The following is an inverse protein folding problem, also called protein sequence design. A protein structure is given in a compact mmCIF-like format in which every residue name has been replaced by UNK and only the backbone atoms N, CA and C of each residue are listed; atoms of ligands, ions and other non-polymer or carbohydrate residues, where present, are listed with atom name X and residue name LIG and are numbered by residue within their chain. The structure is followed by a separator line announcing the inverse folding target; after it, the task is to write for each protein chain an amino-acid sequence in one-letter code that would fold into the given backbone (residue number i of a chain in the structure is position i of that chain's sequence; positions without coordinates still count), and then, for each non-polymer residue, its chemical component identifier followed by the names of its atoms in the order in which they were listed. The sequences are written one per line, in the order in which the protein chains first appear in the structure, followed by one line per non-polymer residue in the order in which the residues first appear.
data_IF_776747161085
#
_entry.id   IF_776747161085
#
_cell.length_a   1.000
_cell.length_b   1.000
_cell.length_c   1.000
_cell.angle_alpha   90.00
_cell.angle_beta   90.00
_cell.angle_gamma   90.00
#
_symmetry.space_group_name_H-M   'P 1'
#
loop_
_entity.id
_entity.type
_entity.pdbx_description
1 polymer ?
#
# COMPACT_ATOMS: atom_id res chain seq x y z
N UNK A 1 4.23 32.58 4.56
CA UNK A 1 3.39 31.09 4.29
C UNK A 1 3.87 29.79 3.80
N UNK A 2 5.23 29.47 4.21
CA UNK A 2 5.77 28.54 4.11
C UNK A 2 4.90 27.08 4.16
N UNK A 3 4.89 26.46 2.98
CA UNK A 3 3.88 25.23 3.26
C UNK A 3 4.96 24.16 3.60
N UNK A 4 4.82 24.14 4.98
CA UNK A 4 5.95 23.30 5.21
C UNK A 4 5.02 21.14 4.85
N UNK A 5 5.51 21.01 3.36
CA UNK A 5 5.24 19.74 3.01
C UNK A 5 5.94 18.95 3.76
N UNK A 6 5.14 18.54 4.85
CA UNK A 6 5.39 17.22 5.42
C UNK A 6 5.97 16.11 4.56
N UNK A 7 7.70 15.83 4.99
CA UNK A 7 8.33 15.23 4.56
C UNK A 7 7.96 13.81 4.62
N UNK A 8 7.15 13.45 3.70
CA UNK A 8 6.31 11.91 2.88
C UNK A 8 7.12 11.22 3.38
N UNK A 9 6.79 10.02 4.03
CA UNK A 9 7.28 8.59 4.68
C UNK A 9 8.40 8.29 3.16
N UNK A 10 9.40 8.04 3.47
CA UNK A 10 10.18 7.97 2.10
C UNK A 10 9.84 7.33 1.20
N UNK A 11 9.60 7.22 0.28
CA UNK A 11 9.54 6.64 -0.56
C UNK A 11 10.46 6.13 -2.25
N UNK A 12 11.53 5.51 -1.92
CA UNK A 12 12.44 5.86 -3.03
C UNK A 12 11.85 5.19 -4.33
N UNK A 13 12.51 6.01 -5.15
CA UNK A 13 12.34 5.19 -6.42
C UNK A 13 14.05 4.08 -6.80
N UNK A 14 13.82 3.11 -6.26
CA UNK A 14 14.99 1.80 -6.74
C UNK A 14 14.86 1.26 -7.96
N UNK A 15 16.09 2.07 -8.72
CA UNK A 15 16.88 1.32 -10.33
C UNK A 15 16.52 -0.17 -9.99
N UNK A 16 15.34 -0.89 -10.65
CA UNK A 16 15.66 -2.42 -11.14
C UNK A 16 16.87 -2.19 -12.22
N UNK A 17 17.72 -3.48 -11.42
CA UNK A 17 18.89 -3.98 -12.68
C UNK A 17 18.20 -4.43 -13.71
N UNK A 18 18.93 -4.21 -15.07
CA UNK A 18 18.61 -4.99 -16.48
C UNK A 18 17.78 -6.21 -15.63
N UNK A 19 18.67 -7.25 -15.17
CA UNK A 19 18.16 -8.42 -14.92
C UNK A 19 16.85 -9.06 -14.08
N UNK A 20 16.89 -7.86 -12.84
CA UNK A 20 15.78 -7.70 -12.46
C UNK A 20 14.38 -7.45 -13.00
N UNK A 21 14.46 -6.41 -14.05
CA UNK A 21 13.67 -5.70 -15.04
C UNK A 21 13.31 -7.21 -16.01
N UNK A 22 13.97 -7.81 -16.25
CA UNK A 22 13.93 -8.93 -17.17
C UNK A 22 12.80 -10.20 -16.29
N UNK A 23 13.78 -10.48 -15.36
CA UNK A 23 12.70 -11.21 -14.61
C UNK A 23 11.49 -11.02 -14.57
N UNK A 24 11.56 -10.30 -14.09
CA UNK A 24 10.00 -9.74 -13.67
C UNK A 24 8.93 -9.47 -14.77
N UNK A 25 9.56 -8.98 -15.73
CA UNK A 25 8.79 -8.98 -17.22
C UNK A 25 8.28 -10.68 -17.38
N UNK A 26 9.39 -11.45 -17.84
CA UNK A 26 9.71 -12.55 -18.17
C UNK A 26 8.52 -13.36 -17.21
N UNK A 27 8.52 -13.54 -15.70
CA UNK A 27 7.28 -13.83 -14.92
C UNK A 27 5.89 -13.65 -15.22
N UNK A 28 5.37 -12.06 -15.48
CA UNK A 28 4.55 -11.41 -15.80
C UNK A 28 3.77 -11.98 -17.14
N UNK A 29 4.63 -11.98 -18.13
CA UNK A 29 4.39 -12.50 -19.21
C UNK A 29 3.89 -13.95 -19.66
N UNK A 30 4.69 -14.65 -18.94
CA UNK A 30 4.79 -16.37 -18.81
C UNK A 30 3.23 -16.73 -17.65
N UNK A 31 3.18 -16.09 -16.93
CA UNK A 31 1.57 -15.96 -16.22
C UNK A 31 0.68 -15.56 -17.35
N UNK A 32 1.03 -14.28 -17.22
CA UNK A 32 -0.78 -14.18 -18.33
C UNK A 32 -0.45 -14.87 -19.54
N UNK A 33 0.29 -15.13 -20.44
CA UNK A 33 0.17 -16.23 -21.74
C UNK A 33 -0.38 -17.66 -21.26
N UNK A 34 0.10 -18.63 -20.25
CA UNK A 34 -0.60 -19.47 -19.95
C UNK A 34 -2.33 -19.11 -19.62
N UNK A 35 -2.40 -18.41 -18.56
CA UNK A 35 -3.89 -18.40 -18.76
C UNK A 35 -4.53 -17.74 -19.77
N UNK A 36 -3.99 -17.23 -20.63
CA UNK A 36 -4.78 -16.77 -21.97
C UNK A 36 -5.12 -18.04 -22.81
N UNK A 37 -3.26 -18.81 -22.48
CA UNK A 37 -4.13 -19.77 -23.16
C UNK A 37 -4.65 -21.24 -23.16
N UNK A 38 -4.96 -21.22 -21.84
CA UNK A 38 -5.84 -21.79 -20.82
C UNK A 38 -7.41 -21.57 -21.75
N UNK A 39 -7.60 -20.26 -21.23
CA UNK A 39 -8.83 -19.87 -21.73
C UNK A 39 -9.25 -19.80 -23.25
N UNK A 40 -8.11 -19.51 -24.56
CA UNK A 40 -8.63 -19.75 -25.63
C UNK A 40 -9.08 -21.22 -25.87
N UNK A 41 -8.36 -21.93 -25.45
CA UNK A 41 -8.28 -23.61 -25.41
C UNK A 41 -9.92 -23.89 -25.18
N UNK A 42 -9.99 -23.66 -23.84
CA UNK A 42 -11.61 -23.28 -23.05
C UNK A 42 -12.49 -23.11 -23.89
N UNK A 43 -11.95 -21.99 -24.77
CA UNK A 43 -13.50 -21.54 -25.99
C UNK A 43 -13.74 -22.62 -26.58
N UNK A 44 -12.75 -22.91 -27.22
CA UNK A 44 -12.72 -23.33 -28.57
C UNK A 44 -12.73 -24.81 -28.97
N UNK A 45 -13.30 -25.16 -27.27
CA UNK A 45 -13.16 -27.16 -27.45
C UNK A 45 -12.69 -28.00 -27.94
N UNK A 46 -11.33 -27.38 -27.87
CA UNK A 46 -10.05 -28.40 -28.19
C UNK A 46 -9.89 -29.14 -29.91
N UNK A 47 -10.92 -28.56 -30.71
CA UNK A 47 -11.03 -29.02 -32.23
C UNK A 47 -9.95 -28.23 -33.25
N UNK A 48 -9.77 -27.22 -32.68
CA UNK A 48 -9.01 -26.09 -33.35
C UNK A 48 -8.25 -25.26 -32.69
N UNK A 49 -8.50 -25.08 -31.10
CA UNK A 49 -7.85 -24.13 -30.12
C UNK A 49 -6.47 -24.12 -29.87
N UNK A 50 -5.85 -25.34 -30.22
CA UNK A 50 -4.54 -25.43 -29.70
C UNK A 50 -3.37 -24.34 -30.54
N UNK A 51 -3.78 -24.59 -31.80
CA UNK A 51 -2.50 -23.75 -32.38
C UNK A 51 -3.06 -22.19 -32.35
N UNK A 52 -4.56 -21.82 -32.42
CA UNK A 52 -5.19 -20.79 -32.36
C UNK A 52 -4.68 -20.00 -31.26
N UNK A 53 -4.98 -20.86 -29.70
CA UNK A 53 -4.39 -20.21 -28.68
C UNK A 53 -3.09 -20.28 -28.10
N UNK A 54 -1.83 -21.13 -28.73
CA UNK A 54 -0.35 -20.52 -28.71
C UNK A 54 -0.19 -19.28 -29.69
N UNK A 55 -1.28 -19.24 -30.75
CA UNK A 55 -0.38 -17.53 -31.41
C UNK A 55 -1.22 -16.66 -30.89
N UNK A 56 -2.49 -16.65 -29.86
CA UNK A 56 -2.90 -15.54 -29.58
C UNK A 56 -2.11 -15.40 -27.94
N UNK A 57 -1.76 -16.25 -27.66
CA UNK A 57 -1.25 -16.29 -26.08
C UNK A 57 0.15 -16.06 -26.12
N UNK A 58 0.93 -16.45 -27.51
CA UNK A 58 2.53 -16.16 -27.86
C UNK A 58 2.22 -14.40 -28.25
N UNK A 59 1.44 -14.04 -28.53
CA UNK A 59 1.10 -12.53 -29.34
C UNK A 59 1.26 -11.77 -27.95
N UNK A 60 0.51 -12.00 -26.67
CA UNK A 60 -0.24 -11.37 -25.72
C UNK A 60 1.41 -11.41 -24.64
N UNK A 61 1.87 -12.31 -25.03
CA UNK A 61 2.79 -12.74 -24.07
C UNK A 61 4.17 -12.05 -24.72
N UNK A 62 4.46 -11.50 -25.63
CA UNK A 62 5.08 -11.06 -26.22
C UNK A 62 4.99 -9.19 -26.41
N UNK A 63 3.74 -9.16 -26.05
CA UNK A 63 3.44 -7.45 -25.49
C UNK A 63 3.56 -7.25 -24.70
N UNK A 64 2.94 -8.20 -23.59
CA UNK A 64 3.22 -7.98 -22.02
C UNK A 64 4.48 -7.98 -21.56
N UNK A 65 5.33 -9.35 -22.16
CA UNK A 65 6.66 -8.87 -21.58
C UNK A 65 7.81 -7.55 -22.13
N UNK A 66 7.12 -6.94 -23.04
CA UNK A 66 7.82 -5.94 -23.62
C UNK A 66 7.66 -4.68 -22.99
N UNK A 67 6.18 -4.24 -23.00
CA UNK A 67 5.88 -3.31 -22.56
C UNK A 67 5.75 -3.35 -21.30
N UNK A 68 5.84 -4.48 -20.27
CA UNK A 68 6.39 -4.43 -18.40
C UNK A 68 8.23 -4.47 -18.39
N UNK A 69 9.20 -5.02 -19.32
CA UNK A 69 9.93 -4.61 -19.29
C UNK A 69 10.54 -3.55 -19.68
N UNK A 70 10.31 -2.59 -20.62
CA UNK A 70 10.05 -1.16 -20.51
C UNK A 70 9.67 -0.45 -19.63
N UNK A 71 8.21 -0.63 -19.16
CA UNK A 71 7.93 0.20 -17.83
C UNK A 71 8.97 -0.07 -16.39
N UNK A 72 9.63 -1.15 -16.20
CA UNK A 72 10.13 -1.53 -15.23
C UNK A 72 11.46 -0.98 -15.55
N UNK A 73 12.67 -1.29 -16.79
CA UNK A 73 13.57 -0.62 -16.86
C UNK A 73 13.94 0.98 -16.89
N UNK A 74 12.48 1.73 -17.48
CA UNK A 74 12.56 3.31 -17.71
C UNK A 74 12.18 3.61 -16.02
N UNK A 75 11.36 2.81 -15.11
CA UNK A 75 10.47 3.61 -14.46
C UNK A 75 10.94 3.19 -12.47
N UNK A 76 12.03 1.94 -13.10
CA UNK A 76 12.10 1.30 -11.85
C UNK A 76 10.98 0.79 -10.95
N UNK A 77 11.14 0.47 -9.37
CA UNK A 77 10.19 0.13 -8.25
C UNK A 77 10.29 1.03 -7.98
N UNK A 78 9.04 1.97 -7.05
CA UNK A 78 8.73 2.25 -6.24
C UNK A 78 8.74 1.34 -4.85
N UNK A 79 10.16 1.63 -3.77
CA UNK A 79 10.09 0.86 -2.78
C UNK A 79 9.98 1.63 -1.28
N UNK A 80 9.22 1.49 -0.76
CA UNK A 80 9.49 1.98 0.53
C UNK A 80 10.96 2.26 1.11
N UNK A 81 11.38 3.41 1.55
CA UNK A 81 12.31 3.25 2.07
C UNK A 81 12.01 2.81 3.45
N UNK A 82 12.66 1.55 4.24
CA UNK A 82 12.83 0.80 5.34
C UNK A 82 13.44 1.63 6.03
N UNK A 83 12.87 2.20 7.38
CA UNK A 83 13.42 2.81 8.66
C UNK A 83 13.66 1.85 9.20
N UNK A 84 14.84 1.67 9.73
CA UNK A 84 15.40 0.30 10.50
C UNK A 84 14.73 0.80 12.17
N UNK A 85 14.03 -0.40 12.29
CA UNK A 85 12.78 -0.32 13.31
C UNK A 85 13.46 0.42 14.42
N UNK A 86 14.83 -0.07 14.70
CA UNK A 86 15.37 0.11 16.05
C UNK A 86 15.97 1.85 15.86
N UNK A 87 16.23 2.42 15.23
CA UNK A 87 16.29 3.79 14.75
C UNK A 87 14.99 4.17 15.26
N UNK A 88 13.62 4.07 14.87
CA UNK A 88 12.38 4.54 14.79
C UNK A 88 12.15 4.68 16.34
N UNK A 89 12.24 3.30 17.29
CA UNK A 89 12.27 3.21 18.22
C UNK A 89 13.61 4.21 19.40
N UNK A 90 14.73 4.01 18.47
CA UNK A 90 15.57 5.13 19.47
C UNK A 90 15.32 6.54 19.76
N UNK A 91 14.59 6.89 18.35
CA UNK A 91 13.92 8.30 18.31
C UNK A 91 12.95 8.49 18.79
N UNK A 92 11.88 7.47 18.76
CA UNK A 92 10.21 7.73 19.76
C UNK A 92 10.74 7.64 21.09
N UNK A 93 11.06 6.93 21.37
CA UNK A 93 12.18 6.72 23.13
C UNK A 93 12.60 8.93 23.38
N UNK A 94 13.20 9.31 22.40
CA UNK A 94 13.65 10.53 22.78
C UNK A 94 12.69 11.33 23.13
N UNK A 95 11.63 11.19 22.08
CA UNK A 95 11.29 12.40 20.99
C UNK A 95 9.55 12.05 22.75
N UNK A 96 9.34 11.07 23.42
CA UNK A 96 8.47 10.71 23.97
C UNK A 96 8.78 10.85 25.51
N UNK A 97 10.28 11.37 25.99
CA UNK A 97 11.12 11.91 27.24
C UNK A 97 10.22 12.71 28.33
N UNK A 98 9.29 13.70 27.75
CA UNK A 98 8.40 14.58 28.04
C UNK A 98 7.13 13.86 28.80
N UNK A 99 6.68 13.23 28.18
CA UNK A 99 5.61 12.17 28.30
C UNK A 99 5.96 11.15 29.78
N UNK A 100 6.78 11.04 29.64
CA UNK A 100 7.58 10.02 30.63
C UNK A 100 7.84 11.25 31.98
N UNK A 101 8.18 12.22 31.76
CA UNK A 101 8.28 12.92 33.45
C UNK A 101 7.06 13.57 33.71
N UNK A 102 5.89 13.84 32.77
CA UNK A 102 4.78 13.87 32.99
C UNK A 102 4.07 12.98 33.73
N UNK A 103 4.24 11.60 33.12
CA UNK A 103 3.60 10.12 34.04
C UNK A 103 4.13 10.29 35.34
N UNK A 104 5.14 10.72 35.53
CA UNK A 104 6.18 10.46 36.74
C UNK A 104 5.23 11.51 38.11
N UNK A 105 4.87 12.32 37.32
CA UNK A 105 3.95 13.34 38.27
C UNK A 105 2.58 13.07 39.04
N UNK A 106 1.90 11.93 38.17
CA UNK A 106 0.64 12.35 37.82
C UNK A 106 0.18 10.50 39.32
N UNK A 107 -0.21 11.65 40.20
CA UNK A 107 -0.68 10.44 41.50
C UNK A 107 -1.55 9.36 41.32
N UNK A 108 -2.37 9.42 39.90
CA UNK A 108 -3.14 8.39 40.00
C UNK A 108 -2.38 6.83 39.28
N UNK A 109 -1.24 7.15 39.10
CA UNK A 109 -0.62 6.40 38.19
C UNK A 109 0.52 5.66 38.90
N UNK A 110 0.11 5.56 40.42
CA UNK A 110 0.80 4.91 41.31
C UNK A 110 1.40 3.38 41.40
N UNK A 111 0.53 2.84 41.17
CA UNK A 111 0.74 0.99 40.45
C UNK A 111 1.76 0.33 39.18
N UNK A 112 1.52 1.63 38.07
CA UNK A 112 2.21 1.18 36.87
C UNK A 112 2.63 2.20 36.20
N UNK A 113 3.60 2.41 36.62
CA UNK A 113 4.53 4.09 36.10
C UNK A 113 4.89 3.51 34.61
N UNK A 114 4.51 4.42 33.72
CA UNK A 114 4.75 4.48 32.44
C UNK A 114 6.49 5.37 31.96
N UNK A 115 6.97 3.81 31.16
CA UNK A 115 8.54 4.60 31.33
C UNK A 115 8.36 3.97 29.57
N UNK A 116 9.54 4.82 29.14
CA UNK A 116 9.77 5.10 27.76
C UNK A 116 10.33 3.80 26.88
N UNK A 117 11.32 2.95 27.92
CA UNK A 117 11.82 2.21 27.79
C UNK A 117 11.07 0.49 27.75
N UNK A 118 10.02 0.60 28.38
CA UNK A 118 9.03 -0.81 28.73
C UNK A 118 8.18 -0.76 27.43
N UNK A 119 7.95 0.69 27.32
CA UNK A 119 6.01 0.78 26.68
C UNK A 119 6.64 1.26 25.17
N UNK A 120 7.94 1.74 24.57
CA UNK A 120 8.45 1.98 23.34
C UNK A 120 9.18 0.71 22.67
N UNK A 121 8.40 -0.52 21.86
CA UNK A 121 8.92 -2.06 21.24
C UNK A 121 9.07 -1.82 20.35
N UNK A 122 10.11 -2.28 19.77
CA UNK A 122 9.81 -3.58 18.57
C UNK A 122 8.88 -4.15 18.16
N UNK A 123 7.93 -4.07 16.89
CA UNK A 123 6.96 -5.50 16.73
C UNK A 123 7.30 -5.66 15.57
N UNK A 124 9.18 -6.08 15.22
CA UNK A 124 9.53 -6.57 13.70
C UNK A 124 9.17 -5.87 12.45
N UNK A 125 7.79 -5.00 12.22
CA UNK A 125 7.85 -4.53 11.06
C UNK A 125 7.24 -2.43 11.48
N UNK A 126 7.81 -2.51 12.83
CA UNK A 126 7.26 -1.04 13.13
C UNK A 126 7.26 -0.92 14.49
N UNK A 127 7.23 -0.12 15.25
CA UNK A 127 7.34 0.76 16.47
C UNK A 127 5.88 0.17 17.16
N UNK A 128 5.95 0.00 18.35
CA UNK A 128 4.43 -0.32 19.28
C UNK A 128 4.60 0.87 20.10
N UNK A 129 3.73 1.58 20.45
CA UNK A 129 3.55 2.25 21.76
C UNK A 129 2.55 1.78 22.56
N UNK A 130 2.56 1.70 23.98
CA UNK A 130 1.91 1.39 24.86
C UNK A 130 1.21 2.72 25.92
N UNK A 131 -0.13 2.63 25.41
CA UNK A 131 -1.18 3.80 25.90
C UNK A 131 -1.26 3.65 27.41
N UNK A 132 -1.85 2.05 27.74
CA UNK A 132 -2.67 1.66 28.50
C UNK A 132 -2.59 2.49 29.60
N UNK A 133 -1.28 2.18 30.46
CA UNK A 133 -0.69 2.90 31.69
C UNK A 133 -0.81 4.60 31.67
N UNK A 134 -0.90 5.26 30.47
CA UNK A 134 -0.82 6.32 30.55
C UNK A 134 -2.41 7.11 30.82
N UNK A 135 -2.99 8.38 32.05
CA UNK A 135 -3.91 9.08 31.40
C UNK A 135 -4.11 9.10 30.29
N UNK A 136 -5.38 9.56 30.12
CA UNK A 136 -6.39 9.88 28.87
C UNK A 136 -5.52 11.13 28.23
N UNK A 137 -5.21 12.19 29.16
CA UNK A 137 -4.72 13.38 28.38
C UNK A 137 -3.30 13.45 28.01
N UNK A 138 -2.50 12.77 28.79
CA UNK A 138 -1.05 12.34 28.27
C UNK A 138 -1.16 11.18 26.97
N UNK A 139 -1.71 10.24 27.05
CA UNK A 139 -1.82 9.35 25.81
C UNK A 139 -2.35 10.65 24.61
N UNK A 140 -3.32 11.17 24.70
CA UNK A 140 -3.43 11.93 23.85
C UNK A 140 -2.51 12.76 23.55
N UNK A 141 -2.05 13.32 24.04
CA UNK A 141 -0.33 13.97 23.78
C UNK A 141 0.26 12.99 23.34
N UNK A 142 0.75 12.09 23.78
CA UNK A 142 1.64 10.72 23.18
C UNK A 142 1.33 10.60 21.98
N UNK A 143 -0.07 10.06 21.44
CA UNK A 143 -0.43 9.99 20.14
C UNK A 143 0.23 11.26 19.17
N UNK A 144 -0.22 13.00 19.81
CA UNK A 144 0.06 14.04 18.68
C UNK A 144 1.82 13.98 18.37
N UNK A 145 2.92 13.32 19.84
CA UNK A 145 3.84 13.45 19.31
C UNK A 145 4.34 12.78 18.33
N UNK A 146 3.83 11.12 18.20
CA UNK A 146 4.35 10.63 17.61
C UNK A 146 3.54 10.99 16.13
N UNK A 147 2.95 11.44 16.23
CA UNK A 147 1.89 12.03 14.88
C UNK A 147 2.65 13.22 14.34
N UNK A 148 3.47 14.10 15.23
CA UNK A 148 4.16 15.17 14.72
C UNK A 148 5.75 14.70 13.80
N UNK A 149 6.25 13.56 14.14
CA UNK A 149 7.47 12.92 13.73
C UNK A 149 7.01 11.79 12.87
N UNK A 150 5.44 11.20 12.53
CA UNK A 150 5.38 10.42 11.69
C UNK A 150 6.57 9.72 10.07
N UNK A 151 7.24 11.00 9.96
CA UNK A 151 8.05 10.49 8.65
C UNK A 151 8.99 9.75 9.21
N UNK A 152 9.60 10.25 10.50
CA UNK A 152 10.94 9.60 10.99
C UNK A 152 10.46 8.06 11.40
N UNK A 153 9.20 7.78 11.69
CA UNK A 153 9.13 6.39 12.47
C UNK A 153 8.22 5.27 11.66
N UNK A 154 7.80 5.15 10.40
CA UNK A 154 7.26 4.43 9.46
C UNK A 154 5.76 4.07 9.88
N UNK A 155 6.23 2.68 10.58
CA UNK A 155 4.95 2.17 11.00
C UNK A 155 4.71 2.27 12.37
N UNK A 156 3.67 2.78 12.97
CA UNK A 156 2.99 2.69 14.47
C UNK A 156 2.16 1.99 15.05
N UNK A 157 2.36 1.80 15.63
CA UNK A 157 1.66 0.45 16.49
C UNK A 157 1.02 0.93 17.99
N UNK A 158 -0.50 2.05 18.22
CA UNK A 158 -0.95 2.11 19.46
C UNK A 158 -1.38 0.86 20.58
N UNK A 159 -1.13 0.51 21.24
CA UNK A 159 -1.41 -0.34 22.23
C UNK A 159 -2.77 0.23 22.91
N UNK A 160 -3.98 0.46 22.76
CA UNK A 160 -4.79 1.32 23.58
C UNK A 160 -5.55 0.17 24.57
N UNK A 161 -5.71 -1.02 24.31
CA UNK A 161 -6.20 -2.25 25.26
C UNK A 161 -7.49 -1.87 24.67
N UNK A 162 -8.43 -3.17 25.21
CA UNK A 162 -9.52 -3.59 24.90
C UNK A 162 -10.87 -2.84 25.09
N UNK A 163 -10.96 -1.89 25.97
CA UNK A 163 -11.95 -0.90 26.18
C UNK A 163 -12.86 -1.87 27.12
N UNK A 164 -13.60 -1.36 27.57
CA UNK A 164 -14.36 -2.17 28.39
C UNK A 164 -14.89 -1.42 30.20
N UNK A 165 -15.68 -1.68 31.02
CA UNK A 165 -15.53 -0.80 32.49
C UNK A 165 -15.24 -1.40 33.36
N UNK A 166 -14.07 -2.42 33.31
CA UNK A 166 -12.96 -2.81 33.62
C UNK A 166 -11.65 -2.27 33.54
N UNK A 167 -11.69 -1.69 32.31
CA UNK A 167 -10.18 -0.95 31.84
C UNK A 167 -10.04 0.48 32.67
N UNK A 168 -8.81 0.94 32.74
CA UNK A 168 -8.66 1.43 33.20
C UNK A 168 -9.01 3.22 32.97
N UNK A 169 -8.52 3.42 31.14
CA UNK A 169 -8.94 4.06 30.87
C UNK A 169 -10.30 3.84 29.32
N UNK A 170 -11.54 3.20 29.63
CA UNK A 170 -12.67 2.88 28.62
C UNK A 170 -12.60 3.78 27.46
N UNK A 171 -12.05 4.78 27.45
CA UNK A 171 -12.75 5.66 26.05
C UNK A 171 -11.56 5.87 25.57
N UNK A 172 -10.12 5.44 26.22
CA UNK A 172 -8.89 5.93 25.35
C UNK A 172 -8.71 5.24 23.51
N UNK A 173 -9.49 4.07 23.76
CA UNK A 173 -9.66 3.55 22.37
C UNK A 173 -10.21 4.28 21.38
N UNK A 174 -11.63 4.87 22.14
CA UNK A 174 -12.10 5.64 20.78
C UNK A 174 -11.63 7.22 20.73
N UNK A 175 -11.71 7.85 21.69
CA UNK A 175 -10.35 9.03 21.71
C UNK A 175 -8.84 8.74 20.79
N UNK A 176 -8.33 8.10 20.87
CA UNK A 176 -7.65 7.36 19.89
C UNK A 176 -8.19 7.76 18.16
N UNK A 177 -9.27 7.08 18.48
CA UNK A 177 -9.19 6.68 16.95
C UNK A 177 -10.19 7.62 16.66
N UNK A 178 -10.63 8.93 17.28
CA UNK A 178 -11.30 9.81 16.46
C UNK A 178 -10.19 11.07 15.93
N UNK A 179 -8.69 11.35 17.36
CA UNK A 179 -7.64 11.57 16.55
C UNK A 179 -6.97 10.63 15.77
N UNK A 180 -6.83 10.10 15.15
CA UNK A 180 -6.59 9.34 13.87
C UNK A 180 -7.66 9.28 12.99
N UNK A 181 -8.39 9.60 13.08
CA UNK A 181 -9.43 9.40 11.80
C UNK A 181 -9.88 11.06 11.28
N UNK A 182 -8.84 11.94 11.49
CA UNK A 182 -8.38 13.02 10.72
C UNK A 182 -8.36 12.98 9.43
N UNK A 183 -8.93 13.62 8.26
CA UNK A 183 -8.81 13.15 6.48
C UNK A 183 -7.40 13.53 6.11
N UNK A 184 -6.34 14.04 6.95
CA UNK A 184 -4.94 14.23 6.58
C UNK A 184 -3.95 12.82 7.08
N UNK A 185 -4.63 12.63 8.24
CA UNK A 185 -3.49 11.32 8.80
C UNK A 185 -4.47 10.04 8.02
N UNK A 186 -5.83 10.07 7.60
CA UNK A 186 -5.92 9.04 6.36
C UNK A 186 -5.79 9.18 4.96
N UNK A 187 -5.49 10.64 4.55
CA UNK A 187 -4.61 10.17 3.22
C UNK A 187 -3.03 9.87 3.00
N UNK A 188 -2.23 9.94 4.34
CA UNK A 188 -1.00 9.54 4.07
C UNK A 188 -1.08 8.11 4.82
N UNK A 189 -1.52 7.96 5.60
CA UNK A 189 -1.70 6.11 6.60
C UNK A 189 -2.63 5.84 6.57
N UNK A 190 -2.96 4.18 6.36
CA UNK A 190 -3.96 3.31 6.45
C UNK A 190 -3.89 3.30 7.97
N UNK A 191 -4.93 3.11 8.39
CA UNK A 191 -5.23 3.03 10.02
C UNK A 191 -6.38 1.33 10.00
N UNK A 192 -5.07 0.92 10.53
CA UNK A 192 -5.64 -0.91 10.88
C UNK A 192 -6.33 -1.15 11.91
N UNK A 193 -7.33 -1.52 12.25
CA UNK A 193 -8.01 -1.48 13.44
C UNK A 193 -8.05 -3.17 13.75
N UNK A 194 -7.80 -3.03 15.30
CA UNK A 194 -7.60 -4.63 15.76
C UNK A 194 -8.41 -4.14 17.16
N UNK A 195 -8.93 -5.38 17.67
CA UNK A 195 -9.42 -5.41 18.87
C UNK A 195 -8.74 -4.34 20.08
N UNK A 196 -7.42 -4.75 20.09
CA UNK A 196 -6.83 -3.80 21.33
C UNK A 196 -5.43 -2.94 20.71
N UNK A 197 -5.47 -3.14 19.35
CA UNK A 197 -4.31 -2.26 19.04
C UNK A 197 -4.87 -1.25 17.83
N UNK A 198 -4.16 0.05 17.70
CA UNK A 198 -4.27 0.66 16.56
C UNK A 198 -3.39 0.69 15.26
N UNK A 199 -3.26 0.15 14.43
CA UNK A 199 -1.83 0.32 13.74
C UNK A 199 -1.75 1.44 12.44
N UNK A 200 -1.07 2.02 12.53
CA UNK A 200 -1.35 3.44 11.31
C UNK A 200 -0.03 2.74 10.62
N UNK A 201 -0.28 2.28 9.37
CA UNK A 201 0.86 2.10 7.95
C UNK A 201 0.52 3.25 7.19
N UNK A 202 1.96 3.57 6.43
CA UNK A 202 2.20 4.47 5.68
C UNK A 202 1.32 3.91 4.48
N UNK A 203 0.71 4.61 3.66
CA UNK A 203 0.13 5.12 2.30
C UNK A 203 1.41 4.60 1.33
N UNK A 204 1.26 4.03 0.27
CA UNK A 204 2.20 4.75 -0.74
C UNK A 204 1.85 5.81 -1.40
N UNK A 205 2.44 6.85 -1.63
CA UNK A 205 1.98 8.07 -2.68
C UNK A 205 1.68 8.32 -3.67
N UNK A 206 0.28 9.20 -4.22
CA UNK A 206 -0.02 9.19 -5.10
C UNK A 206 0.77 8.92 -6.76
N UNK A 207 0.40 8.24 -7.71
CA UNK A 207 1.06 8.03 -8.62
C UNK A 207 0.96 9.36 -9.54
N UNK A 208 2.29 9.85 -9.88
CA UNK A 208 2.38 11.59 -10.60
C UNK A 208 1.82 10.60 -11.96
N UNK A 209 1.10 11.69 -12.54
CA UNK A 209 0.65 11.87 -13.90
C UNK A 209 1.21 11.33 -15.32
N UNK A 210 2.33 11.67 -14.80
CA UNK A 210 3.45 11.16 -16.09
C UNK A 210 3.72 9.29 -16.42
N UNK A 211 3.99 8.81 -14.96
CA UNK A 211 4.01 7.51 -14.58
C UNK A 211 2.10 6.63 -14.86
N UNK A 212 1.58 7.61 -14.59
CA UNK A 212 -0.21 6.84 -14.82
C UNK A 212 -0.30 6.49 -16.22
N UNK A 213 0.14 7.74 -17.18
CA UNK A 213 -0.09 8.14 -17.89
C UNK A 213 0.59 6.90 -19.11
N UNK A 214 2.22 6.68 -18.55
CA UNK A 214 2.97 5.32 -19.23
C UNK A 214 2.53 4.23 -18.86
N UNK A 215 1.99 3.96 -18.03
CA UNK A 215 0.78 2.42 -17.66
C UNK A 215 -0.04 2.40 -18.95
N UNK A 216 -0.47 3.36 -18.25
CA UNK A 216 -2.00 3.19 -19.34
C UNK A 216 -1.63 3.05 -20.86
N UNK A 217 -0.81 3.47 -21.09
CA UNK A 217 -0.21 3.52 -22.52
C UNK A 217 0.25 2.09 -22.95
N UNK A 218 1.31 1.58 -22.06
CA UNK A 218 2.06 0.51 -22.41
C UNK A 218 1.24 -0.81 -22.16
N UNK A 219 0.02 -1.09 -20.62
CA UNK A 219 -0.65 -1.76 -20.69
C UNK A 219 -1.80 -1.75 -21.34
N UNK A 220 -2.55 -0.68 -21.37
CA UNK A 220 -4.16 -0.36 -21.70
C UNK A 220 -3.92 0.11 -23.53
N UNK A 221 -2.65 0.21 -24.37
CA UNK A 221 -2.95 -0.01 -25.59
C UNK A 221 -2.73 -1.40 -25.93
N UNK A 222 -2.49 -2.50 -25.19
CA UNK A 222 -2.45 -3.74 -25.59
C UNK A 222 -3.91 -4.38 -25.20
N UNK A 223 -4.58 -4.22 -24.21
CA UNK A 223 -5.56 -4.60 -23.76
C UNK A 223 -6.93 -3.74 -23.90
N UNK A 224 -6.61 -2.97 -24.92
CA UNK A 224 -7.71 -2.02 -25.65
C UNK A 224 -8.02 -3.02 -27.11
N UNK A 225 -6.60 -3.37 -27.34
CA UNK A 225 -6.66 -3.74 -28.61
C UNK A 225 -6.96 -5.29 -28.83
N UNK A 226 -6.86 -5.82 -27.82
CA UNK A 226 -6.85 -7.06 -27.34
C UNK A 226 -8.51 -7.34 -27.22
N UNK A 227 -8.87 -6.55 -26.35
CA UNK A 227 -10.55 -6.31 -25.81
C UNK A 227 -11.66 -6.06 -26.90
N UNK A 228 -10.99 -5.07 -27.82
CA UNK A 228 -11.20 -4.72 -29.23
C UNK A 228 -11.79 -5.93 -30.17
N UNK A 229 -10.57 -6.79 -30.17
CA UNK A 229 -10.69 -7.77 -31.24
C UNK A 229 -11.59 -8.86 -30.70
N UNK A 230 -11.24 -9.38 -29.81
CA UNK A 230 -12.08 -10.39 -28.81
C UNK A 230 -13.20 -9.86 -28.39
N UNK A 231 -13.94 -9.40 -28.22
CA UNK A 231 -15.60 -8.64 -28.28
C UNK A 231 -16.08 -8.50 -30.03
N UNK A 232 -15.45 -7.86 -30.81
CA UNK A 232 -15.82 -8.22 -31.96
C UNK A 232 -16.15 -9.67 -32.91
N UNK A 233 -15.45 -10.67 -32.10
CA UNK A 233 -14.96 -12.12 -32.98
C UNK A 233 -16.33 -12.57 -32.01
N UNK A 234 -16.77 -12.19 -30.64
CA UNK A 234 -18.17 -12.80 -29.55
C UNK A 234 -19.30 -12.24 -30.30
N UNK A 235 -19.18 -11.04 -31.15
CA UNK A 235 -20.09 -10.60 -31.62
C UNK A 235 -20.45 -10.81 -33.49
N UNK A 236 -19.65 -11.73 -33.54
CA UNK A 236 -20.11 -11.83 -35.11
C UNK A 236 -19.25 -10.36 -35.87
N UNK A 237 -18.40 -10.08 -35.71
CA UNK A 237 -17.57 -8.94 -36.55
C UNK A 237 -18.32 -7.40 -36.41
N UNK A 238 -19.20 -7.10 -35.66
CA UNK A 238 -19.94 -5.91 -35.23
C UNK A 238 -19.12 -5.04 -34.51
N UNK A 239 -18.51 -3.82 -35.44
CA UNK A 239 -17.91 -2.93 -35.26
C UNK A 239 -17.63 -2.16 -33.82
N UNK A 240 -19.43 -1.79 -33.71
CA UNK A 240 -19.59 -1.13 -31.90
C UNK A 240 -19.12 -2.52 -30.66
N UNK A 241 -18.80 -3.92 -31.19
CA UNK A 241 -18.50 -4.07 -30.08
C UNK A 241 -17.15 -4.36 -29.87
N UNK A 242 -16.28 -4.31 -31.09
CA UNK A 242 -15.20 -3.59 -30.61
C UNK A 242 -14.75 -2.41 -30.18
N UNK A 243 -16.01 -0.97 -30.10
CA UNK A 243 -15.32 -0.05 -29.62
C UNK A 243 -15.46 -0.50 -27.76
N UNK A 244 -16.68 -1.00 -27.36
CA UNK A 244 -17.04 -1.69 -26.67
C UNK A 244 -15.66 -2.46 -25.66
N UNK A 245 -15.72 -3.48 -26.03
CA UNK A 245 -13.90 -3.70 -26.02
C UNK A 245 -13.11 -3.29 -25.38
N UNK A 246 -12.57 -2.56 -26.44
CA UNK A 246 -11.43 -1.51 -25.96
C UNK A 246 -11.48 -0.62 -24.93
N UNK A 247 -12.85 -0.34 -24.64
CA UNK A 247 -13.69 0.52 -23.76
C UNK A 247 -13.15 -0.16 -22.48
N UNK A 248 -13.38 -1.36 -22.27
CA UNK A 248 -13.26 -2.46 -20.77
C UNK A 248 -11.73 -2.57 -20.84
N UNK A 249 -10.96 -2.68 -21.94
CA UNK A 249 -9.90 -3.14 -21.77
C UNK A 249 -8.85 -1.66 -20.94
N UNK A 250 -9.39 -0.58 -21.38
CA UNK A 250 -8.94 0.25 -21.10
C UNK A 250 -9.30 0.72 -19.33
N UNK A 251 -10.55 0.38 -18.91
CA UNK A 251 -11.26 0.79 -18.08
C UNK A 251 -10.49 -0.30 -17.22
N UNK A 252 -10.39 -1.47 -17.61
CA UNK A 252 -9.69 -2.28 -16.69
C UNK A 252 -7.88 -1.98 -16.55
N UNK A 253 -7.24 -1.60 -17.27
CA UNK A 253 -6.50 -0.79 -17.38
C UNK A 253 -6.45 0.09 -16.51
N UNK A 254 -7.26 1.16 -16.36
CA UNK A 254 -7.34 2.09 -15.34
C UNK A 254 -7.39 1.71 -14.24
N UNK A 255 -8.24 0.45 -13.50
CA UNK A 255 -8.73 -0.20 -12.14
C UNK A 255 -7.20 -1.07 -11.84
N UNK A 256 -6.61 -1.49 -12.76
CA UNK A 256 -5.30 -2.35 -12.23
C UNK A 256 -4.18 -1.04 -11.94
N UNK A 257 -4.36 -0.02 -12.11
CA UNK A 257 -3.15 0.97 -11.91
C UNK A 257 -3.89 2.07 -10.53
N UNK A 258 -5.00 1.83 -10.51
CA UNK A 258 -5.67 2.53 -9.39
C UNK A 258 -5.58 2.05 -8.27
N UNK A 259 -6.00 0.43 -8.32
CA UNK A 259 -6.49 -0.50 -6.88
C UNK A 259 -5.11 -1.39 -6.99
N UNK A 260 -3.88 -1.24 -7.47
CA UNK A 260 -2.75 -1.63 -7.05
C UNK A 260 -1.98 -0.59 -6.15
N UNK A 261 -2.99 0.12 -5.93
CA UNK A 261 -2.52 1.25 -4.50
C UNK A 261 -2.50 0.78 -3.03
#
# INVERSE_FOLDING_TARGET
MTSNRIATPAWERRPLTIKQSFVTALVLATYTGVLTYIVVIYAHAFRSGFLLGLQIAGIGWVLIFSSSFASYSIMGRRVRVEIPVAESVSHLREVLGPIQAKAEHDITTSSRQWHVFTHVVDRGLGVGVDLNDLESASAKAAVEICLSVRHRIGRVTFVTGKGGVSSRNPELRSQTLMQLATSEIIADFHLWKKRSTITLRPRKPPMPRREFLIKMVALGGPLAGFGAIGFMDAAQANTLSGVVGAGAGLFLTWLLITHSR
#
